data_IF_998390047403
#
_entry.id   IF_998390047403
#
_cell.length_a   1.000
_cell.length_b   1.000
_cell.length_c   1.000
_cell.angle_alpha   90.00
_cell.angle_beta   90.00
_cell.angle_gamma   90.00
#
_symmetry.space_group_name_H-M   'P 1'
#
loop_
_entity.id
_entity.type
_entity.pdbx_description
1 polymer ?
#
# COMPACT_ATOMS: atom_id res chain seq x y z
N UNK A 1 4.16 -2.02 -24.54
CA UNK A 1 3.51 -2.13 -23.21
C UNK A 1 3.81 -0.83 -22.77
N UNK A 2 3.14 0.18 -21.94
CA UNK A 2 3.67 1.11 -21.38
C UNK A 2 4.89 0.92 -20.22
N UNK A 3 5.79 1.56 -19.66
CA UNK A 3 6.88 1.37 -19.09
C UNK A 3 6.69 2.83 -17.87
N UNK A 4 5.39 2.33 -16.51
CA UNK A 4 5.34 3.26 -16.20
C UNK A 4 6.47 3.50 -14.94
N UNK A 5 6.92 4.60 -14.75
CA UNK A 5 8.43 4.98 -13.83
C UNK A 5 8.08 5.83 -12.37
N UNK A 6 6.95 6.70 -12.74
CA UNK A 6 6.64 7.54 -11.63
C UNK A 6 4.60 7.88 -11.77
N UNK A 7 4.52 7.13 -10.36
CA UNK A 7 3.11 7.72 -10.33
C UNK A 7 2.70 8.12 -8.83
N UNK A 8 1.70 10.14 -9.20
CA UNK A 8 1.21 10.69 -8.27
C UNK A 8 -0.20 10.01 -8.28
N UNK A 9 -0.46 9.87 -7.59
CA UNK A 9 -2.26 9.76 -6.26
C UNK A 9 -2.27 10.51 -5.20
N UNK A 10 -1.54 11.55 -4.62
CA UNK A 10 -1.49 12.31 -3.45
C UNK A 10 -3.10 13.48 -3.43
N UNK A 11 -3.52 13.33 -2.29
CA UNK A 11 -4.52 14.17 -2.16
C UNK A 11 -6.03 13.51 -2.59
N UNK A 12 -5.56 12.49 -2.29
CA UNK A 12 -7.01 11.16 -3.07
C UNK A 12 -7.55 10.23 -1.92
N UNK A 13 -8.56 9.99 -2.33
CA UNK A 13 -9.63 9.13 -1.23
C UNK A 13 -8.94 7.57 -1.40
N UNK A 14 -7.76 7.28 -1.79
CA UNK A 14 -7.18 6.11 -1.77
C UNK A 14 -7.38 5.09 -0.80
N UNK A 15 -7.58 4.12 -0.12
CA UNK A 15 -7.67 3.08 1.11
C UNK A 15 -7.09 2.14 1.10
N UNK A 16 -6.92 1.55 -0.18
CA UNK A 16 -6.07 0.37 -0.69
C UNK A 16 -5.84 0.13 -1.80
N UNK A 17 -5.14 -0.96 -2.19
CA UNK A 17 -4.87 -1.62 -3.46
C UNK A 17 -5.25 -3.34 -3.45
N UNK A 18 -5.62 -3.24 -4.71
CA UNK A 18 -6.06 -4.53 -5.55
C UNK A 18 -4.90 -5.22 -6.12
N UNK A 19 -4.94 -6.66 -6.11
CA UNK A 19 -4.02 -7.03 -6.66
C UNK A 19 -3.88 -7.42 -8.27
N UNK A 20 -5.38 -6.99 -8.32
CA UNK A 20 -6.48 -7.23 -9.69
C UNK A 20 -6.22 -6.20 -10.53
N UNK A 21 -5.82 -4.71 -9.91
CA UNK A 21 -5.74 -3.84 -10.61
C UNK A 21 -3.88 -3.37 -10.53
N UNK A 22 -3.41 -3.41 -9.72
CA UNK A 22 -1.71 -3.75 -9.45
C UNK A 22 -0.92 -4.57 -9.98
N UNK A 23 -1.32 -5.39 -10.94
CA UNK A 23 -0.70 -6.46 -11.17
C UNK A 23 0.67 -6.69 -11.27
N UNK A 24 1.82 -7.61 -11.25
CA UNK A 24 3.43 -7.82 -11.21
C UNK A 24 3.98 -7.13 -12.67
N UNK A 25 3.01 -6.81 -13.50
CA UNK A 25 3.89 -6.08 -15.14
C UNK A 25 2.91 -4.40 -15.03
N UNK A 26 2.65 -4.11 -13.88
CA UNK A 26 2.64 -2.58 -13.96
C UNK A 26 3.55 -2.22 -12.80
N UNK A 27 3.87 -2.53 -11.84
CA UNK A 27 4.77 -2.77 -10.71
C UNK A 27 6.67 -3.11 -10.87
N UNK A 28 6.36 -3.42 -12.06
CA UNK A 28 7.83 -4.26 -12.26
C UNK A 28 8.66 -2.91 -12.61
N UNK A 29 8.51 -2.12 -13.27
CA UNK A 29 9.02 -0.98 -13.83
C UNK A 29 8.72 0.57 -13.10
N UNK A 30 8.08 0.42 -11.85
CA UNK A 30 7.52 1.62 -11.35
C UNK A 30 8.85 2.15 -10.65
N UNK A 31 9.22 2.85 -9.92
CA UNK A 31 10.12 3.42 -9.37
C UNK A 31 10.06 4.75 -8.30
N UNK A 32 9.14 4.85 -8.39
CA UNK A 32 8.71 6.23 -7.31
C UNK A 32 6.80 6.26 -7.30
N UNK A 33 6.19 6.13 -6.42
CA UNK A 33 4.57 5.97 -6.02
C UNK A 33 4.57 7.15 -4.90
N UNK A 34 3.58 7.95 -4.86
CA UNK A 34 3.58 8.93 -4.15
C UNK A 34 1.77 8.70 -4.09
N UNK A 35 1.27 8.45 -2.37
CA UNK A 35 0.32 8.25 -2.08
C UNK A 35 -0.01 9.45 -0.38
N UNK A 36 0.74 10.53 -0.59
CA UNK A 36 0.68 11.40 0.30
C UNK A 36 -0.52 11.93 0.58
N UNK A 37 -1.34 12.28 1.80
CA UNK A 37 -2.98 12.50 1.91
C UNK A 37 -3.65 11.62 0.90
N UNK A 38 -3.55 10.19 1.32
CA UNK A 38 -4.02 9.64 1.17
C UNK A 38 -4.98 8.53 2.56
N UNK A 39 -5.88 8.14 3.09
CA UNK A 39 -6.56 7.37 3.89
C UNK A 39 -6.42 5.95 3.50
N UNK A 40 -4.54 6.08 3.69
CA UNK A 40 -4.64 4.01 2.64
C UNK A 40 -4.40 3.45 4.46
N UNK A 41 -4.65 2.22 4.08
CA UNK A 41 -5.10 1.29 5.09
C UNK A 41 -3.92 0.05 5.11
N UNK A 42 -3.01 0.09 6.41
CA UNK A 42 -1.78 -0.80 6.05
C UNK A 42 -2.25 -2.05 6.61
N UNK A 43 -3.14 -2.86 6.48
CA UNK A 43 -3.59 -4.20 7.31
C UNK A 43 -2.84 -5.23 5.93
N UNK A 44 -3.17 -6.28 6.56
CA UNK A 44 -2.45 -7.88 6.03
C UNK A 44 -3.47 -7.72 4.24
N UNK A 45 -4.04 -7.10 3.85
CA UNK A 45 -4.75 -6.89 2.66
C UNK A 45 -3.60 -6.44 1.35
N UNK A 46 -2.98 -5.24 2.23
CA UNK A 46 -1.94 -4.83 0.91
C UNK A 46 -0.48 -5.79 1.37
N UNK A 47 -0.27 -6.65 2.35
CA UNK A 47 0.80 -7.55 2.57
C UNK A 47 1.72 -7.79 1.44
N UNK A 48 1.07 -7.93 0.15
CA UNK A 48 1.37 -8.14 -1.35
C UNK A 48 2.14 -7.04 -1.88
N UNK A 49 1.35 -6.04 -1.64
CA UNK A 49 2.27 -5.06 -2.22
C UNK A 49 3.34 -4.75 -1.38
N UNK A 50 3.59 -4.46 -0.10
CA UNK A 50 4.96 -4.12 0.33
C UNK A 50 5.87 -4.92 -0.53
N UNK A 51 5.51 -6.50 -0.70
CA UNK A 51 6.18 -7.81 -1.18
C UNK A 51 6.94 -7.51 -2.15
N UNK A 52 6.33 -6.38 -3.41
CA UNK A 52 6.72 -6.19 -4.70
C UNK A 52 7.14 -4.83 -4.90
N UNK A 53 6.88 -3.98 -3.79
CA UNK A 53 7.46 -2.19 -4.15
C UNK A 53 9.05 -2.14 -3.06
N UNK A 54 9.34 -3.13 -3.13
CA UNK A 54 10.94 -2.72 -1.53
C UNK A 54 11.51 -2.05 -2.56
N UNK A 55 11.93 -1.94 -3.63
CA UNK A 55 12.83 -1.10 -4.63
C UNK A 55 12.28 0.12 -4.90
N UNK A 56 10.76 0.59 -4.83
CA UNK A 56 10.13 1.38 -5.20
C UNK A 56 10.37 2.63 -3.89
N UNK A 57 10.50 3.69 -4.48
CA UNK A 57 10.23 4.80 -3.41
C UNK A 57 8.87 5.24 -2.84
N UNK A 58 8.22 4.61 -2.34
CA UNK A 58 6.85 5.25 -1.76
C UNK A 58 6.47 6.37 -0.50
N UNK A 59 6.14 7.16 -0.56
CA UNK A 59 5.88 8.44 0.04
C UNK A 59 4.38 8.04 0.08
N UNK A 60 3.84 8.53 1.50
CA UNK A 60 2.45 8.32 2.18
C UNK A 60 2.51 7.34 3.69
N UNK A 61 1.52 7.96 4.45
CA UNK A 61 1.52 7.40 5.56
C UNK A 61 0.54 6.25 5.63
N UNK A 62 0.17 5.40 6.71
CA UNK A 62 -0.89 4.99 7.24
C UNK A 62 -1.77 5.39 7.77
N UNK A 63 -2.97 5.92 7.27
CA UNK A 63 -4.52 6.58 8.16
C UNK A 63 -4.66 5.35 9.39
N UNK A 64 -4.75 4.18 9.08
CA UNK A 64 -5.35 2.25 9.83
C UNK A 64 -4.00 1.65 9.49
N UNK A 65 -4.13 0.70 10.37
CA UNK A 65 -4.79 0.46 11.62
C UNK A 65 -4.19 1.79 12.70
N UNK A 66 -5.12 1.96 13.91
CA UNK A 66 -4.84 2.55 15.22
C UNK A 66 -3.27 2.74 15.38
N UNK A 67 -2.80 1.31 15.23
CA UNK A 67 -1.12 0.84 15.78
C UNK A 67 -0.40 1.05 15.11
N UNK A 68 -0.82 1.75 13.69
CA UNK A 68 -0.04 2.11 12.41
C UNK A 68 -0.39 3.69 11.98
N UNK A 69 -1.14 3.99 12.85
CA UNK A 69 -1.72 5.39 12.25
C UNK A 69 -0.46 6.25 12.28
N UNK A 70 -0.07 7.52 10.92
CA UNK A 70 0.81 8.27 11.00
C UNK A 70 2.44 7.71 10.49
N UNK A 71 2.61 6.30 10.42
CA UNK A 71 3.67 5.42 10.02
C UNK A 71 3.93 5.93 8.97
N UNK A 72 4.97 5.63 8.18
CA UNK A 72 5.58 6.20 7.00
C UNK A 72 5.55 4.73 5.96
N UNK A 73 4.53 4.57 4.95
CA UNK A 73 4.34 3.44 4.12
C UNK A 73 5.94 2.16 3.87
N UNK A 74 7.37 3.60 4.01
CA UNK A 74 8.43 3.59 3.84
C UNK A 74 9.20 2.60 4.67
N UNK A 75 8.84 2.39 5.61
CA UNK A 75 9.21 2.45 7.05
C UNK A 75 8.62 1.09 7.75
N UNK A 76 7.83 0.72 6.90
CA UNK A 76 6.76 -1.12 7.38
C UNK A 76 7.60 -1.55 6.68
N UNK A 77 7.33 -3.00 7.79
CA UNK A 77 7.94 -4.55 7.98
C UNK A 77 7.03 -5.12 7.08
N UNK A 78 7.55 -6.30 6.27
CA UNK A 78 6.01 -7.78 6.27
C UNK A 78 5.35 -7.90 7.49
N UNK A 79 6.10 -7.72 8.57
CA UNK A 79 5.18 -8.12 9.63
C UNK A 79 4.53 -7.45 10.19
N UNK A 80 4.39 -6.01 10.18
CA UNK A 80 3.36 -5.12 10.26
C UNK A 80 2.13 -5.53 9.41
N UNK A 81 2.56 -6.16 8.80
CA UNK A 81 0.83 -6.52 7.64
C UNK A 81 0.56 -8.10 8.46
N UNK A 82 0.93 -8.71 9.32
CA UNK A 82 1.13 -10.07 9.53
C UNK A 82 -0.57 -10.30 10.26
N UNK A 83 -1.00 -9.81 10.73
CA UNK A 83 -2.31 -9.86 11.37
C UNK A 83 -3.89 -9.11 10.33
N UNK A 84 -4.35 -10.39 10.30
CA UNK A 84 -5.29 -9.76 9.84
C UNK A 84 -6.53 -10.58 10.96
N UNK A 85 -7.70 -9.07 11.26
CA UNK A 85 -8.52 -9.15 12.03
C UNK A 85 -9.11 -10.49 10.94
N UNK A 86 -9.81 -11.59 11.66
CA UNK A 86 -10.87 -12.51 11.09
C UNK A 86 -11.68 -11.49 10.83
N UNK A 87 -12.44 -11.79 10.15
CA UNK A 87 -14.12 -11.26 9.56
C UNK A 87 -15.17 -11.45 10.76
N UNK A 88 -15.48 -10.43 11.40
CA UNK A 88 -16.74 -10.70 12.44
C UNK A 88 -17.46 -11.60 11.75
N UNK A 89 -17.96 -12.89 12.70
CA UNK A 89 -18.61 -13.74 11.68
C UNK A 89 -20.01 -12.55 11.66
N UNK A 90 -20.45 -12.93 10.27
CA UNK A 90 -22.21 -12.83 9.90
C UNK A 90 -22.98 -13.36 10.77
N UNK A 91 -23.54 -12.26 11.47
CA UNK A 91 -24.63 -12.02 12.32
C UNK A 91 -25.79 -12.42 11.69
#
# INVERSE_FOLDING_TARGET
MPRIRTVYFNRNLLTTFTTTIWGRAYLATLEELNLQDNPFVCDCSIRWFKMITKEVRITGECAEPLNLKGRWLRDLSLRDFSYCPKAPPLE
#
